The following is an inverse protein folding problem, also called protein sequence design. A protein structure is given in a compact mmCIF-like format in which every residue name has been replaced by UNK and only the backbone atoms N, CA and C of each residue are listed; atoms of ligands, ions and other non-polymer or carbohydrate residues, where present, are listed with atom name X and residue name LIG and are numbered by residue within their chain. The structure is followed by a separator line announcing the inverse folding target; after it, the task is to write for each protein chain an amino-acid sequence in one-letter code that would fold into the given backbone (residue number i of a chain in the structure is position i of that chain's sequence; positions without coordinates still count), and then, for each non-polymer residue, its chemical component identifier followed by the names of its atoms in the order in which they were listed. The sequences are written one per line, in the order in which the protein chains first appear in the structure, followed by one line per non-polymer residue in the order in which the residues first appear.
data_IF_287326460879
#
_entry.id   IF_287326460879
#
_cell.length_a   1.000
_cell.length_b   1.000
_cell.length_c   1.000
_cell.angle_alpha   90.00
_cell.angle_beta   90.00
_cell.angle_gamma   90.00
#
_symmetry.space_group_name_H-M   'P 1'
#
loop_
_entity.id
_entity.type
_entity.pdbx_description
1 polymer ?
#
# COMPACT_ATOMS: atom_id res chain seq x y z
N UNK A 1 -1.06 -14.80 -6.81
CA UNK A 1 -2.90 -14.94 -6.12
C UNK A 1 -3.68 -13.69 -6.84
N UNK A 2 -4.83 -13.96 -8.12
CA UNK A 2 -5.80 -13.19 -8.30
C UNK A 2 -6.17 -12.38 -6.89
N UNK A 3 -6.43 -11.30 -6.96
CA UNK A 3 -6.85 -10.46 -6.14
C UNK A 3 -8.50 -10.70 -6.39
N UNK A 4 -8.94 -11.15 -5.02
CA UNK A 4 -10.65 -11.38 -4.58
C UNK A 4 -11.46 -9.79 -5.84
N UNK A 5 -12.20 -10.01 -6.08
CA UNK A 5 -12.28 -9.02 -6.61
C UNK A 5 -13.39 -8.07 -5.68
N UNK A 6 -13.17 -6.85 -5.35
CA UNK A 6 -14.06 -6.07 -4.44
C UNK A 6 -15.78 -5.97 -4.76
N UNK A 7 -16.85 -6.51 -4.40
CA UNK A 7 -18.08 -6.21 -4.78
C UNK A 7 -18.96 -5.53 -3.94
N UNK A 8 -19.74 -5.46 -4.27
CA UNK A 8 -20.67 -4.19 -2.84
C UNK A 8 -20.71 -4.84 -2.15
N UNK A 9 -21.70 -6.08 -1.94
CA UNK A 9 -21.64 -6.95 -0.96
C UNK A 9 -20.45 -7.08 0.21
N UNK A 10 -19.26 -7.03 -0.49
CA UNK A 10 -18.38 -6.97 0.80
C UNK A 10 -18.30 -5.73 1.49
N UNK A 11 -18.26 -4.74 0.54
CA UNK A 11 -18.08 -3.41 1.22
C UNK A 11 -18.79 -2.94 2.13
N UNK A 12 -20.27 -3.61 1.95
CA UNK A 12 -21.36 -3.36 2.73
C UNK A 12 -20.97 -4.13 4.04
N UNK A 13 -20.78 -5.77 4.27
CA UNK A 13 -20.60 -7.19 4.58
C UNK A 13 -19.19 -6.61 6.33
N UNK A 14 -18.19 -5.63 5.36
CA UNK A 14 -17.15 -5.19 5.50
C UNK A 14 -17.54 -3.49 7.21
N UNK A 15 -18.43 -2.56 6.35
CA UNK A 15 -18.52 -2.22 7.03
C UNK A 15 -19.55 -0.86 7.75
N UNK A 16 -20.68 -2.07 7.37
CA UNK A 16 -22.37 -2.12 7.71
C UNK A 16 -22.53 -1.44 9.17
N UNK A 17 -21.19 -2.09 10.33
CA UNK A 17 -21.17 -1.33 11.48
C UNK A 17 -20.55 -0.32 12.05
N UNK A 18 -19.44 0.09 11.46
CA UNK A 18 -18.26 1.14 11.49
C UNK A 18 -18.99 2.59 10.21
N UNK A 19 -20.12 2.38 9.86
CA UNK A 19 -20.77 3.37 9.04
C UNK A 19 -21.71 3.09 9.36
N UNK A 20 -22.62 2.27 10.11
CA UNK A 20 -24.14 2.26 10.56
C UNK A 20 -24.93 2.31 9.19
N UNK A 21 -24.06 1.31 8.20
CA UNK A 21 -25.25 1.48 7.34
C UNK A 21 -26.32 0.75 6.94
N UNK A 22 -27.69 1.00 6.84
CA UNK A 22 -28.77 0.31 6.24
C UNK A 22 -28.85 0.33 4.63
N UNK A 23 -29.12 -0.90 4.48
CA UNK A 23 -29.68 -1.37 2.74
C UNK A 23 -30.80 -1.13 2.65
N UNK A 24 -31.00 -0.36 1.41
CA UNK A 24 -32.90 0.11 1.11
C UNK A 24 -33.45 -0.55 0.05
N UNK A 25 -32.35 -0.51 -1.02
CA UNK A 25 -32.96 -0.87 -2.79
C UNK A 25 -31.97 -2.11 -3.09
N UNK A 26 -32.34 -1.62 -4.19
CA UNK A 26 -31.09 -2.75 -4.88
C UNK A 26 -30.40 -4.11 -4.60
N UNK A 27 -31.11 -4.43 -3.82
CA UNK A 27 -30.09 -6.19 -3.41
C UNK A 27 -29.39 -6.66 -4.04
N UNK A 28 -30.01 -7.41 -5.59
CA UNK A 28 -29.75 -8.01 -6.46
C UNK A 28 -28.39 -7.12 -6.96
N UNK A 29 -27.85 -5.92 -6.80
CA UNK A 29 -26.43 -5.56 -7.24
C UNK A 29 -25.63 -5.58 -6.34
N UNK A 30 -25.99 -6.62 -5.14
CA UNK A 30 -24.80 -6.77 -4.09
C UNK A 30 -23.19 -7.40 -4.60
N UNK A 31 -23.46 -8.35 -5.88
CA UNK A 31 -22.14 -8.47 -6.52
C UNK A 31 -21.51 -7.59 -7.70
N UNK A 32 -22.02 -6.50 -7.67
CA UNK A 32 -21.26 -5.40 -8.73
C UNK A 32 -20.15 -4.73 -8.47
N UNK A 33 -19.17 -4.93 -9.51
CA UNK A 33 -17.62 -4.66 -9.01
C UNK A 33 -17.48 -3.08 -8.47
N UNK A 34 -16.54 -3.01 -7.75
CA UNK A 34 -15.83 -2.04 -7.80
C UNK A 34 -14.25 -2.35 -8.30
N UNK A 35 -13.97 -1.13 -9.58
CA UNK A 35 -12.84 -1.47 -10.32
C UNK A 35 -12.11 0.10 -10.08
N UNK A 36 -10.95 -0.45 -10.14
CA UNK A 36 -9.63 0.89 -10.03
C UNK A 36 -8.39 0.03 -9.46
N UNK A 37 -7.38 0.96 -9.10
CA UNK A 37 -6.81 0.79 -8.65
C UNK A 37 -6.08 1.37 -7.42
N UNK A 38 -4.73 1.54 -6.63
CA UNK A 38 -4.51 2.36 -5.32
C UNK A 38 -4.75 4.33 -6.09
N UNK A 39 -4.60 4.05 -6.79
CA UNK A 39 -3.92 5.88 -7.76
C UNK A 39 -5.77 6.10 -8.35
N UNK A 40 -6.62 5.34 -8.16
CA UNK A 40 -7.82 6.01 -8.42
C UNK A 40 -8.70 5.56 -7.47
N UNK A 41 -8.37 4.92 -6.39
CA UNK A 41 -9.04 4.25 -4.86
C UNK A 41 -10.29 5.66 -4.33
N UNK A 42 -9.16 6.79 -4.39
CA UNK A 42 -9.71 8.14 -3.69
C UNK A 42 -11.12 8.84 -4.79
N UNK A 43 -10.87 8.22 -6.27
CA UNK A 43 -11.76 8.65 -6.95
C UNK A 43 -13.16 7.74 -7.03
N UNK A 44 -13.17 6.48 -6.34
CA UNK A 44 -14.25 5.68 -6.51
C UNK A 44 -15.15 5.74 -5.76
N UNK A 45 -15.32 6.96 -4.83
CA UNK A 45 -16.51 7.45 -4.09
C UNK A 45 -16.02 9.25 -3.42
N UNK A 46 -17.45 9.47 -3.95
CA UNK A 46 -17.53 11.14 -3.66
C UNK A 46 -19.25 11.45 -3.80
N UNK A 47 -18.63 12.82 -3.00
CA UNK A 47 -20.49 13.68 -3.18
C UNK A 47 -21.09 13.31 -5.11
N UNK A 48 -22.08 13.29 -4.84
CA UNK A 48 -23.10 13.52 -6.36
C UNK A 48 -22.29 14.40 -7.33
N UNK A 49 -22.11 13.85 -8.63
CA UNK A 49 -21.20 14.12 -9.49
C UNK A 49 -21.62 13.41 -10.63
N UNK A 50 -22.24 14.30 -11.32
CA UNK A 50 -22.70 13.49 -12.75
C UNK A 50 -21.56 13.28 -13.95
N UNK A 51 -20.40 13.70 -13.80
CA UNK A 51 -19.16 14.23 -14.49
C UNK A 51 -18.34 12.86 -14.09
N UNK A 52 -18.71 12.30 -12.78
CA UNK A 52 -17.78 11.01 -13.15
C UNK A 52 -19.04 10.29 -12.41
N UNK A 53 -19.95 9.42 -13.56
CA UNK A 53 -21.38 8.84 -12.44
C UNK A 53 -20.48 7.36 -11.90
N UNK A 54 -19.82 6.97 -12.75
CA UNK A 54 -19.24 5.46 -12.78
C UNK A 54 -18.83 5.15 -10.77
N UNK A 55 -18.58 5.84 -10.10
CA UNK A 55 -18.41 6.25 -8.85
C UNK A 55 -19.78 6.08 -7.63
N UNK A 56 -18.63 5.35 -6.79
CA UNK A 56 -20.23 5.70 -5.28
C UNK A 56 -21.06 7.05 -4.99
N UNK A 57 -21.67 7.40 -5.24
CA UNK A 57 -22.41 8.59 -4.96
C UNK A 57 -22.87 8.55 -3.18
N UNK A 58 -22.16 9.75 -2.76
CA UNK A 58 -22.79 10.14 -1.09
C UNK A 58 -23.31 11.45 -1.19
N UNK A 59 -24.50 11.36 -1.18
CA UNK A 59 -25.72 12.04 -0.95
C UNK A 59 -25.81 12.61 0.52
N UNK A 60 -25.59 13.94 0.78
CA UNK A 60 -25.71 15.04 1.88
C UNK A 60 -26.90 15.85 1.56
N UNK A 61 -26.98 16.72 3.03
CA UNK A 61 -28.06 17.71 2.77
C UNK A 61 -28.13 18.59 1.53
N UNK A 62 -26.59 18.62 0.99
CA UNK A 62 -26.48 19.49 -0.17
C UNK A 62 -27.29 18.92 -1.26
N UNK A 63 -26.53 18.05 -1.71
CA UNK A 63 -27.21 17.24 -2.58
C UNK A 63 -28.84 16.63 -2.94
N UNK A 64 -29.21 16.37 -1.26
CA UNK A 64 -30.64 16.24 -1.59
C UNK A 64 -31.36 17.20 -1.54
N UNK A 65 -31.13 18.58 -1.13
CA UNK A 65 -31.71 19.48 -1.12
C UNK A 65 -31.73 20.43 -2.79
N UNK A 66 -30.12 19.87 -3.39
CA UNK A 66 -30.32 20.70 -4.48
C UNK A 66 -31.08 19.85 -5.82
N UNK A 67 -30.93 18.45 -5.63
CA UNK A 67 -31.86 17.50 -6.46
C UNK A 67 -33.37 17.69 -6.39
N UNK A 68 -34.08 18.20 -4.90
CA UNK A 68 -35.36 18.46 -4.83
C UNK A 68 -36.14 19.90 -4.80
N UNK A 69 -35.02 20.68 -5.27
CA UNK A 69 -35.36 21.65 -6.09
C UNK A 69 -35.80 21.68 -7.20
N UNK A 70 -35.22 20.58 -7.99
CA UNK A 70 -35.46 20.35 -9.45
C UNK A 70 -36.47 20.41 -10.02
N UNK A 71 -37.10 20.82 -11.23
CA UNK A 71 -38.59 20.03 -11.94
C UNK A 71 -38.50 18.56 -11.68
N UNK A 72 -39.90 17.91 -12.26
CA UNK A 72 -39.87 16.79 -11.97
C UNK A 72 -39.24 16.21 -13.29
N UNK A 73 -39.50 16.56 -14.63
CA UNK A 73 -38.19 16.23 -16.21
C UNK A 73 -37.04 16.55 -15.48
N UNK A 74 -36.60 17.62 -14.93
CA UNK A 74 -35.09 17.64 -14.57
C UNK A 74 -34.60 16.69 -13.68
N UNK A 75 -35.25 16.25 -13.03
CA UNK A 75 -34.68 15.00 -11.58
C UNK A 75 -34.39 13.80 -12.54
N UNK A 76 -35.95 13.60 -13.31
CA UNK A 76 -35.72 12.01 -13.82
C UNK A 76 -34.49 12.50 -15.20
N UNK A 77 -34.41 13.17 -15.55
CA UNK A 77 -32.53 13.18 -16.38
C UNK A 77 -31.56 13.08 -16.11
N UNK A 78 -31.67 13.47 -14.95
CA UNK A 78 -30.42 13.78 -14.00
C UNK A 78 -29.70 12.84 -13.18
N UNK A 79 -31.07 11.94 -12.93
CA UNK A 79 -30.68 11.03 -12.34
C UNK A 79 -30.76 9.55 -13.31
N UNK A 80 -31.03 9.31 -14.81
CA UNK A 80 -31.14 8.82 -15.45
C UNK A 80 -29.82 8.74 -15.91
N UNK A 81 -28.82 10.42 -16.19
CA UNK A 81 -27.39 10.21 -16.40
C UNK A 81 -26.75 9.43 -15.35
N UNK A 82 -26.79 9.87 -14.34
CA UNK A 82 -26.69 9.03 -12.88
C UNK A 82 -26.45 7.59 -13.14
N UNK A 83 -27.47 7.20 -13.28
CA UNK A 83 -27.37 5.82 -12.99
C UNK A 83 -27.24 5.15 -14.83
N UNK A 84 -27.24 5.34 -15.68
CA UNK A 84 -26.23 5.67 -16.98
C UNK A 84 -24.81 5.35 -17.02
N UNK A 85 -24.50 5.92 -16.03
CA UNK A 85 -22.82 6.16 -15.55
C UNK A 85 -22.73 5.04 -15.01
N UNK A 86 -23.43 3.85 -14.00
CA UNK A 86 -23.33 2.24 -13.94
C UNK A 86 -22.55 2.93 -12.54
N UNK A 87 -23.13 3.89 -11.51
CA UNK A 87 -22.59 3.47 -10.28
C UNK A 87 -22.05 2.31 -9.22
N UNK A 88 -21.58 2.05 -8.54
CA UNK A 88 -21.61 0.61 -8.02
C UNK A 88 -22.17 0.81 -7.05
N UNK A 89 -22.60 1.80 -6.46
CA UNK A 89 -23.57 1.86 -5.30
C UNK A 89 -23.89 3.76 -5.13
N UNK A 90 -25.37 4.06 -4.64
CA UNK A 90 -25.74 5.24 -3.89
C UNK A 90 -25.55 4.80 -2.66
N UNK A 91 -25.32 6.43 -1.41
CA UNK A 91 -25.55 6.37 -0.22
C UNK A 91 -26.04 7.71 0.28
N UNK A 92 -27.10 7.48 0.97
CA UNK A 92 -27.87 8.47 1.24
C UNK A 92 -27.27 9.22 3.10
N UNK A 93 -26.74 9.73 3.41
CA UNK A 93 -25.83 10.24 4.43
C UNK A 93 -26.60 11.11 5.51
N UNK A 94 -26.10 11.54 6.76
CA UNK A 94 -26.99 12.32 7.64
C UNK A 94 -28.19 11.82 7.84
N UNK A 95 -28.64 10.79 7.68
CA UNK A 95 -30.00 10.47 7.92
C UNK A 95 -31.29 10.54 7.02
N UNK A 96 -31.21 11.61 6.26
CA UNK A 96 -31.95 12.13 5.31
C UNK A 96 -32.67 11.24 5.07
N UNK A 97 -34.01 11.08 4.62
CA UNK A 97 -35.44 10.78 3.83
C UNK A 97 -34.71 10.30 2.02
N UNK A 98 -34.86 9.55 2.17
CA UNK A 98 -34.27 8.98 0.65
C UNK A 98 -35.86 9.39 -0.32
N UNK A 99 -35.30 10.32 -1.57
CA UNK A 99 -36.09 10.57 -2.61
C UNK A 99 -37.29 9.19 -2.93
N UNK A 100 -38.55 9.37 -3.55
CA UNK A 100 -39.03 7.82 -3.75
C UNK A 100 -38.53 7.72 -5.12
N UNK A 101 -38.28 8.19 -6.14
CA UNK A 101 -37.54 8.49 -7.46
C UNK A 101 -36.26 7.83 -7.15
N UNK A 102 -35.56 8.31 -6.71
CA UNK A 102 -33.96 7.15 -6.28
C UNK A 102 -34.43 5.83 -5.89
N UNK A 103 -34.83 5.68 -4.74
CA UNK A 103 -35.67 4.19 -4.39
C UNK A 103 -36.01 3.68 -5.58
N UNK A 104 -36.95 3.75 -6.50
CA UNK A 104 -37.46 3.45 -7.59
C UNK A 104 -36.91 2.89 -8.52
N UNK A 105 -35.98 3.88 -8.85
CA UNK A 105 -34.84 3.60 -10.10
C UNK A 105 -33.44 2.80 -9.87
N UNK A 106 -33.14 2.48 -8.21
CA UNK A 106 -32.15 1.74 -7.54
C UNK A 106 -32.50 0.35 -7.66
N UNK A 107 -33.76 0.27 -6.95
CA UNK A 107 -34.59 -1.35 -7.21
C UNK A 107 -34.84 -1.81 -8.82
N UNK A 108 -34.97 -0.74 -9.71
CA UNK A 108 -35.32 -1.40 -10.99
C UNK A 108 -33.93 -1.62 -11.60
N UNK A 109 -33.07 -0.82 -11.62
CA UNK A 109 -32.05 -1.20 -12.13
C UNK A 109 -30.39 -1.64 -11.09
N UNK A 110 -30.96 -2.53 -10.33
CA UNK A 110 -30.15 -3.28 -9.45
C UNK A 110 -29.11 -2.56 -8.85
N UNK A 111 -29.45 -1.07 -8.45
CA UNK A 111 -28.21 -0.31 -8.06
C UNK A 111 -28.33 -0.40 -6.66
N UNK A 112 -27.11 -1.05 -5.58
CA UNK A 112 -27.26 -1.13 -4.36
C UNK A 112 -27.58 0.70 -3.81
N UNK A 113 -28.75 0.84 -2.66
CA UNK A 113 -29.07 2.00 -2.40
C UNK A 113 -28.97 1.58 -0.38
N UNK A 114 -28.04 2.73 0.35
CA UNK A 114 -27.62 2.72 1.78
C UNK A 114 -27.82 3.85 2.03
N UNK A 115 -28.34 3.71 3.09
CA UNK A 115 -28.41 4.99 4.26
C UNK A 115 -27.43 4.85 5.14
N UNK A 116 -27.01 6.06 5.70
CA UNK A 116 -26.16 5.96 7.23
C UNK A 116 -26.90 7.40 7.98
N UNK A 117 -27.17 7.13 9.64
CA UNK A 117 -27.09 8.61 9.85
C UNK A 117 -25.37 9.57 10.02
N UNK A 118 -24.57 9.18 10.05
CA UNK A 118 -23.00 9.68 9.54
C UNK A 118 -23.03 11.16 8.58
N UNK A 119 -22.30 12.00 8.51
CA UNK A 119 -21.80 12.75 7.70
C UNK A 119 -21.48 12.42 6.52
N UNK A 120 -21.55 12.65 5.02
CA UNK A 120 -21.51 12.50 3.95
C UNK A 120 -19.72 12.67 3.72
N UNK A 121 -19.06 13.63 4.05
CA UNK A 121 -17.69 14.26 4.55
C UNK A 121 -16.92 12.92 5.10
N UNK A 122 -17.66 12.83 6.41
CA UNK A 122 -16.93 10.99 7.11
C UNK A 122 -17.21 9.91 6.58
N UNK A 123 -18.07 9.62 5.75
CA UNK A 123 -18.54 8.31 4.99
C UNK A 123 -17.16 8.72 3.76
N UNK A 124 -17.36 8.99 3.06
CA UNK A 124 -16.27 9.46 2.20
C UNK A 124 -14.89 9.51 2.35
N UNK A 125 -14.49 9.95 3.87
CA UNK A 125 -13.27 9.82 4.11
C UNK A 125 -12.30 8.44 4.17
N UNK A 126 -13.75 7.36 4.74
CA UNK A 126 -13.48 6.27 5.39
C UNK A 126 -13.62 5.27 4.57
N UNK A 127 -14.61 5.36 3.19
CA UNK A 127 -14.50 4.48 2.22
C UNK A 127 -13.56 4.31 1.47
N UNK A 128 -13.27 6.35 1.26
CA UNK A 128 -11.92 6.65 0.17
C UNK A 128 -10.27 5.70 0.93
N UNK A 129 -10.29 5.41 2.23
CA UNK A 129 -8.77 4.83 3.18
C UNK A 129 -9.45 3.41 2.83
N UNK A 130 -10.78 3.18 3.25
CA UNK A 130 -11.06 1.35 2.85
C UNK A 130 -10.73 0.58 1.55
N UNK A 131 -10.94 1.26 0.36
CA UNK A 131 -10.86 1.37 -0.79
C UNK A 131 -9.69 0.97 -1.22
N UNK A 132 -8.70 2.46 -0.97
CA UNK A 132 -7.24 2.13 -0.76
C UNK A 132 -6.55 1.08 -0.21
N UNK A 133 -6.95 0.57 0.60
CA UNK A 133 -6.69 -1.10 1.94
C UNK A 133 -6.58 -2.05 0.59
N UNK A 134 -7.93 -2.04 0.19
CA UNK A 134 -8.76 -3.67 -0.47
C UNK A 134 -8.02 -3.40 -2.47
N UNK A 135 -8.13 -1.86 -2.85
CA UNK A 135 -7.87 -2.22 -4.45
C UNK A 135 -6.15 -2.41 -4.20
N UNK A 136 -5.51 -1.75 -3.06
CA UNK A 136 -3.96 -1.74 -2.83
C UNK A 136 -3.89 -3.32 -3.85
N UNK A 137 -2.92 -3.03 -4.77
CA UNK A 137 -1.90 -4.45 -5.97
C UNK A 137 -0.81 -4.60 -4.91
N UNK A 138 -0.75 -5.92 -5.12
CA UNK A 138 0.22 -6.72 -3.73
C UNK A 138 0.66 -7.78 -4.94
N UNK A 139 2.03 -7.88 -4.01
CA UNK A 139 2.97 -9.05 -4.42
C UNK A 139 4.04 -9.73 -3.48
N UNK A 140 3.95 -10.87 -3.58
CA UNK A 140 4.75 -11.76 -1.83
C UNK A 140 6.03 -11.54 -2.83
N UNK A 141 6.86 -11.10 -2.15
CA UNK A 141 8.38 -11.33 -2.24
C UNK A 141 9.27 -12.10 -1.63
N UNK A 142 10.59 -12.52 -2.16
CA UNK A 142 11.16 -13.65 -1.01
C UNK A 142 12.13 -12.85 -0.66
N UNK A 143 12.80 -13.28 0.63
CA UNK A 143 13.35 -12.40 1.84
C UNK A 143 13.56 -12.04 2.97
N UNK A 144 14.50 -11.69 3.58
CA UNK A 144 14.17 -11.16 5.06
C UNK A 144 13.74 -9.64 5.24
N UNK A 145 12.63 -9.37 5.81
CA UNK A 145 11.97 -7.55 5.79
C UNK A 145 12.62 -7.15 7.29
N UNK A 146 13.14 -6.46 7.15
CA UNK A 146 13.60 -5.97 8.45
C UNK A 146 13.36 -4.11 8.71
N UNK A 147 13.43 -3.57 10.03
CA UNK A 147 13.09 -2.44 10.23
C UNK A 147 14.91 -1.96 10.79
N UNK A 148 15.60 -1.11 9.96
CA UNK A 148 16.66 -1.06 10.33
C UNK A 148 16.90 0.47 10.44
N UNK A 149 17.22 0.90 11.63
CA UNK A 149 17.32 2.55 12.02
C UNK A 149 16.34 3.08 11.29
N UNK A 150 14.49 2.69 11.67
CA UNK A 150 13.71 3.23 11.09
C UNK A 150 13.50 3.06 9.70
N UNK A 151 14.07 2.29 8.81
CA UNK A 151 14.38 2.24 7.33
C UNK A 151 13.70 0.49 7.09
N UNK A 152 12.35 0.13 6.40
CA UNK A 152 12.23 -1.03 6.26
C UNK A 152 12.94 -1.34 4.79
N UNK A 153 13.81 -2.43 5.11
CA UNK A 153 15.00 -2.87 4.32
C UNK A 153 14.70 -4.85 3.68
N UNK A 154 14.12 -4.87 2.48
CA UNK A 154 14.66 -5.85 2.01
C UNK A 154 15.49 -6.71 1.89
N UNK A 155 16.33 -7.90 2.28
CA UNK A 155 17.55 -8.39 2.18
C UNK A 155 17.14 -9.48 1.12
N UNK A 156 17.66 -9.67 -0.09
CA UNK A 156 17.29 -10.60 -0.96
C UNK A 156 18.83 -11.18 -1.44
N UNK A 157 18.89 -12.30 -1.77
CA UNK A 157 19.58 -12.89 -2.58
C UNK A 157 19.42 -14.41 -2.67
N UNK A 158 20.53 -15.41 -3.32
CA UNK A 158 20.20 -16.62 -3.16
C UNK A 158 20.08 -17.65 -2.09
N UNK A 159 19.43 -18.39 -1.95
CA UNK A 159 19.35 -19.68 -1.05
C UNK A 159 20.66 -20.18 0.00
N UNK A 160 20.93 -20.32 0.74
CA UNK A 160 21.71 -20.37 1.68
C UNK A 160 22.81 -19.02 2.31
N UNK A 161 23.12 -17.89 1.62
CA UNK A 161 24.10 -16.86 1.34
C UNK A 161 23.85 -16.44 2.83
N UNK A 162 23.21 -17.02 3.47
CA UNK A 162 23.04 -16.33 5.23
C UNK A 162 22.12 -15.12 5.67
N UNK A 163 20.99 -14.74 4.73
CA UNK A 163 20.09 -13.63 4.90
C UNK A 163 19.43 -13.88 5.89
N UNK A 164 18.59 -15.31 6.68
CA UNK A 164 18.19 -15.32 7.92
C UNK A 164 19.01 -14.96 9.34
N UNK A 165 20.15 -15.16 8.92
CA UNK A 165 21.73 -15.76 9.79
C UNK A 165 21.94 -13.95 10.22
N UNK A 166 21.93 -13.08 9.19
CA UNK A 166 21.83 -11.30 9.01
C UNK A 166 21.07 -11.08 9.70
N UNK A 167 19.77 -11.43 9.75
CA UNK A 167 18.67 -10.98 9.55
C UNK A 167 18.85 -11.37 11.67
N UNK A 168 19.14 -12.20 12.15
CA UNK A 168 19.48 -12.34 13.60
C UNK A 168 20.16 -11.94 14.39
N UNK A 169 21.67 -11.03 13.27
CA UNK A 169 22.54 -10.49 13.68
C UNK A 169 22.17 -9.12 14.20
N UNK A 170 21.45 -8.68 12.96
CA UNK A 170 20.52 -7.15 12.60
C UNK A 170 19.64 -7.02 14.17
N UNK A 171 18.80 -8.41 14.55
CA UNK A 171 18.65 -8.26 15.71
C UNK A 171 18.91 -8.03 17.23
N UNK A 172 19.96 -9.01 16.87
CA UNK A 172 20.98 -8.48 18.15
C UNK A 172 21.58 -7.00 18.49
N UNK A 173 21.43 -6.57 16.93
CA UNK A 173 22.16 -5.22 17.41
C UNK A 173 20.85 -4.26 17.46
N UNK A 174 19.52 -4.51 18.01
CA UNK A 174 18.34 -3.74 18.10
C UNK A 174 18.04 -3.16 16.94
N UNK A 175 17.45 -3.91 15.79
CA UNK A 175 16.97 -3.74 14.74
C UNK A 175 15.45 -4.99 14.92
N UNK A 176 14.21 -4.43 14.02
CA UNK A 176 13.17 -5.43 13.97
C UNK A 176 12.73 -6.51 12.86
N UNK A 177 12.47 -7.23 13.06
CA UNK A 177 12.04 -8.09 12.47
C UNK A 177 11.04 -7.91 11.60
N UNK A 178 10.46 -8.00 10.29
CA UNK A 178 8.82 -7.58 10.23
C UNK A 178 8.31 -9.22 9.36
N UNK A 179 9.84 -9.65 8.31
CA UNK A 179 9.21 -10.84 8.06
C UNK A 179 10.16 -11.98 7.68
N UNK A 180 9.95 -13.39 7.48
CA UNK A 180 11.36 -14.08 7.01
C UNK A 180 10.83 -14.24 6.03
N UNK A 181 11.44 -15.28 4.95
CA UNK A 181 10.92 -15.98 3.87
C UNK A 181 10.34 -15.43 2.81
N UNK A 182 8.76 -14.93 3.15
CA UNK A 182 7.69 -14.30 2.61
C UNK A 182 7.37 -13.50 2.78
N UNK A 183 7.36 -12.06 2.10
CA UNK A 183 7.10 -10.90 2.68
C UNK A 183 5.54 -10.36 1.69
N UNK A 184 4.59 -10.07 2.09
CA UNK A 184 3.63 -9.40 1.50
C UNK A 184 3.70 -7.58 1.41
N UNK A 185 3.92 -7.50 -0.10
CA UNK A 185 4.00 -5.87 0.19
C UNK A 185 2.57 -5.38 -0.71
N UNK A 186 2.69 -4.58 -0.41
CA UNK A 186 1.54 -3.49 -0.97
C UNK A 186 1.38 -1.85 -1.11
N UNK A 187 0.95 -1.74 -2.50
CA UNK A 187 1.28 0.22 -2.58
C UNK A 187 0.04 0.19 -2.18
N UNK A 188 0.08 0.98 -1.02
CA UNK A 188 -0.83 1.87 -0.23
C UNK A 188 -1.31 3.29 -0.63
N UNK A 189 -0.16 4.00 -1.23
CA UNK A 189 -0.26 5.52 -1.86
C UNK A 189 0.65 5.26 -3.15
N UNK A 190 0.43 6.42 -3.83
CA UNK A 190 0.98 6.39 -5.24
C UNK A 190 2.89 6.38 -4.77
N UNK A 191 3.51 6.74 -4.12
CA UNK A 191 4.68 6.37 -3.81
C UNK A 191 4.66 5.45 -2.81
N UNK A 192 3.86 5.39 -2.12
CA UNK A 192 4.15 3.88 -0.94
C UNK A 192 4.05 2.67 -0.78
N UNK A 193 5.04 1.86 -0.67
CA UNK A 193 5.09 -0.08 -0.60
C UNK A 193 5.09 0.00 1.14
N UNK A 194 4.26 -0.65 1.36
CA UNK A 194 4.02 -1.17 2.84
C UNK A 194 4.42 -3.20 2.74
N UNK A 195 5.10 -3.49 3.47
CA UNK A 195 5.93 -4.70 3.36
C UNK A 195 5.35 -5.23 5.29
N UNK A 196 4.69 -6.35 5.30
CA UNK A 196 4.13 -7.16 6.27
C UNK A 196 4.38 -8.38 5.58
N UNK A 197 4.95 -9.26 7.55
CA UNK A 197 4.65 -10.71 7.15
C UNK A 197 2.91 -11.47 7.08
N UNK A 198 2.98 -12.45 6.36
CA UNK A 198 1.86 -13.52 6.28
C UNK A 198 1.60 -13.50 7.28
N UNK A 199 0.05 -13.81 8.04
CA UNK A 199 0.05 -13.85 9.59
C UNK A 199 -0.09 -15.39 10.01
N UNK A 200 0.26 -16.31 9.04
CA UNK A 200 1.32 -17.70 9.62
C UNK A 200 2.57 -17.95 9.81
N UNK A 201 3.18 -16.66 9.39
CA UNK A 201 4.75 -16.83 9.55
C UNK A 201 5.36 -15.76 11.03
N UNK A 202 4.11 -15.08 11.49
CA UNK A 202 4.53 -14.13 12.18
C UNK A 202 5.38 -14.32 13.61
N UNK A 203 6.35 -13.19 13.10
CA UNK A 203 7.56 -13.06 14.54
C UNK A 203 8.27 -14.50 14.16
N UNK A 204 8.30 -15.30 13.24
CA UNK A 204 8.99 -16.09 13.37
C UNK A 204 10.33 -16.25 12.28
N UNK A 205 11.66 -16.58 12.13
CA UNK A 205 12.54 -16.24 11.57
C UNK A 205 13.30 -18.01 11.43
N UNK A 206 13.58 -18.60 10.32
CA UNK A 206 14.26 -19.82 10.07
C UNK A 206 15.79 -19.05 10.22
N UNK A 207 16.15 -19.98 10.71
CA UNK A 207 17.96 -19.97 11.11
C UNK A 207 18.57 -21.51 10.68
N UNK A 208 19.09 -21.71 9.66
CA UNK A 208 19.90 -22.57 9.41
C UNK A 208 20.29 -23.68 10.55
N UNK A 209 20.74 -24.91 11.21
CA UNK A 209 21.19 -25.34 12.17
C UNK A 209 20.93 -25.00 13.50
N UNK A 210 19.50 -24.32 13.90
CA UNK A 210 18.64 -23.59 14.67
C UNK A 210 17.20 -24.06 14.93
N UNK A 211 17.29 -24.16 13.51
CA UNK A 211 15.01 -24.17 13.08
C UNK A 211 15.01 -22.89 13.14
N UNK A 212 13.13 -23.04 13.33
CA UNK A 212 12.25 -21.82 13.44
C UNK A 212 12.61 -22.02 15.24
N UNK A 213 12.57 -19.61 15.10
CA UNK A 213 12.84 -19.23 16.15
C UNK A 213 11.93 -18.51 16.20
N UNK A 214 11.29 -18.08 17.55
CA UNK A 214 10.01 -16.91 17.60
C UNK A 214 10.74 -15.81 18.28
N UNK A 215 10.91 -15.24 17.28
CA UNK A 215 11.48 -13.47 17.82
C UNK A 215 10.94 -12.81 19.05
N UNK A 216 9.95 -12.67 18.95
CA UNK A 216 9.48 -12.04 20.30
C UNK A 216 9.23 -12.89 20.97
N UNK A 217 9.35 -13.96 21.28
CA UNK A 217 9.43 -14.91 22.54
C UNK A 217 10.95 -14.88 22.83
N UNK A 218 12.00 -14.87 22.23
CA UNK A 218 13.28 -14.71 22.85
C UNK A 218 13.95 -13.40 22.53
N UNK A 219 13.30 -12.09 21.80
CA UNK A 219 14.19 -11.18 22.19
C UNK A 219 13.21 -9.64 22.23
N UNK A 220 11.45 -10.55 22.73
CA UNK A 220 10.43 -9.19 23.02
C UNK A 220 10.18 -8.68 21.87
N UNK A 221 9.25 -7.95 22.20
CA UNK A 221 8.76 -6.78 21.51
C UNK A 221 9.28 -6.09 20.56
N UNK A 222 9.81 -5.58 21.23
CA UNK A 222 10.53 -4.44 20.85
C UNK A 222 11.45 -5.21 19.33
N UNK A 223 12.15 -6.24 19.26
CA UNK A 223 12.73 -7.20 18.32
C UNK A 223 11.60 -7.22 16.75
N UNK A 224 10.12 -6.89 16.70
CA UNK A 224 9.39 -7.44 15.82
C UNK A 224 8.58 -6.18 15.77
N UNK A 225 8.22 -6.10 14.31
CA UNK A 225 7.41 -4.92 14.00
C UNK A 225 6.46 -5.77 13.06
N UNK A 226 5.14 -4.92 13.09
CA UNK A 226 4.23 -5.76 12.25
C UNK A 226 4.05 -5.22 10.97
N UNK A 227 4.31 -3.96 10.27
CA UNK A 227 4.66 -3.30 9.14
C UNK A 227 5.78 -2.51 9.04
N UNK A 228 6.16 -2.27 7.99
CA UNK A 228 7.10 -1.23 7.75
C UNK A 228 7.20 -0.84 5.90
N UNK A 229 7.27 0.23 5.89
CA UNK A 229 7.62 1.11 4.51
C UNK A 229 8.77 0.66 3.90
N UNK A 230 8.56 -0.16 2.67
CA UNK A 230 10.00 -0.40 2.14
C UNK A 230 10.65 1.00 1.12
N UNK A 231 12.00 0.80 1.29
CA UNK A 231 12.81 2.05 1.10
C UNK A 231 13.97 1.39 0.63
N UNK A 232 14.66 0.41 0.60
CA UNK A 232 15.70 0.03 0.16
C UNK A 232 15.62 -1.35 0.13
N UNK A 233 16.63 -2.51 -1.46
CA UNK A 233 16.53 -3.67 -1.54
C UNK A 233 17.68 -3.76 -1.25
N UNK A 234 18.27 -4.68 -0.57
CA UNK A 234 19.77 -5.22 -0.16
C UNK A 234 19.94 -6.33 -0.62
N UNK A 235 20.54 -6.73 -2.00
CA UNK A 235 20.90 -7.95 -2.32
C UNK A 235 22.70 -8.52 -1.94
N UNK A 236 22.08 -9.43 -1.10
CA UNK A 236 23.35 -10.52 -1.07
C UNK A 236 24.07 -11.32 -2.77
N UNK A 237 25.12 -11.22 -2.31
CA UNK A 237 25.41 -11.51 -4.15
C UNK A 237 27.01 -12.43 -3.60
N UNK A 238 27.33 -13.32 -4.31
CA UNK A 238 28.74 -14.16 -4.04
C UNK A 238 29.78 -13.35 -4.74
N UNK A 239 30.55 -13.42 -4.09
CA UNK A 239 32.05 -12.92 -4.17
C UNK A 239 32.34 -12.48 -5.88
N UNK A 240 32.46 -13.84 -6.47
CA UNK A 240 32.40 -14.83 -7.55
C UNK A 240 32.17 -14.06 -8.74
N UNK A 241 30.71 -13.12 -8.30
CA UNK A 241 29.93 -12.96 -9.35
C UNK A 241 29.66 -11.24 -9.57
N UNK A 242 30.82 -10.70 -8.74
CA UNK A 242 31.12 -9.16 -8.79
C UNK A 242 32.06 -8.79 -9.50
N UNK A 243 32.84 -9.49 -10.16
CA UNK A 243 34.60 -9.22 -10.80
C UNK A 243 33.76 -8.63 -11.95
N UNK A 244 32.34 -8.68 -12.59
CA UNK A 244 32.33 -8.22 -13.94
C UNK A 244 30.87 -7.64 -13.66
N UNK A 245 30.40 -6.88 -12.63
CA UNK A 245 28.85 -5.90 -12.43
C UNK A 245 29.25 -4.58 -11.53
N UNK A 246 29.89 -5.04 -11.03
CA UNK A 246 29.98 -3.86 -9.45
C UNK A 246 30.92 -3.08 -10.11
N UNK A 247 30.64 -1.59 -10.55
CA UNK A 247 31.21 -0.15 -10.58
C UNK A 247 31.59 0.28 -9.05
N UNK A 248 32.98 0.82 -8.50
CA UNK A 248 33.60 1.20 -7.88
C UNK A 248 33.11 2.15 -6.97
N UNK A 249 32.34 3.14 -7.65
CA UNK A 249 31.36 4.14 -7.76
C UNK A 249 30.12 4.27 -8.80
N UNK A 250 28.92 3.91 -8.78
CA UNK A 250 28.15 4.03 -9.55
C UNK A 250 27.56 4.81 -9.55
N UNK A 251 27.70 5.79 -10.79
CA UNK A 251 26.92 6.88 -10.97
C UNK A 251 25.53 7.26 -11.42
N UNK A 252 24.72 5.82 -11.03
CA UNK A 252 23.80 5.93 -10.90
C UNK A 252 23.27 4.58 -9.78
N UNK A 253 22.54 4.82 -8.60
CA UNK A 253 22.56 3.58 -8.13
C UNK A 253 20.93 2.87 -8.63
N UNK A 254 21.27 1.31 -8.80
CA UNK A 254 20.50 0.23 -9.34
C UNK A 254 18.54 0.41 -8.58
N UNK A 255 17.87 0.59 -9.87
CA UNK A 255 16.59 0.03 -8.41
C UNK A 255 15.69 -1.10 -9.22
N UNK A 256 14.89 -1.56 -8.09
CA UNK A 256 14.18 -2.65 -9.21
C UNK A 256 12.65 -1.92 -8.90
N UNK A 257 11.97 -2.55 -9.75
CA UNK A 257 10.65 -2.20 -9.45
C UNK A 257 9.67 -2.68 -8.96
N UNK A 258 9.17 -2.07 -8.00
CA UNK A 258 8.21 -3.32 -7.24
C UNK A 258 6.42 -2.09 -7.28
N UNK A 259 6.08 -3.09 -7.44
CA UNK A 259 4.30 -2.82 -8.14
C UNK A 259 4.26 -1.32 -8.34
N UNK A 260 5.21 -1.07 -9.84
CA UNK A 260 5.34 0.11 -10.26
C UNK A 260 6.24 1.11 -9.87
N UNK A 261 6.88 1.43 -8.78
CA UNK A 261 7.62 1.59 -7.88
C UNK A 261 8.91 1.41 -8.15
N UNK A 262 9.72 2.25 -8.50
CA UNK A 262 11.31 2.14 -8.48
C UNK A 262 12.17 2.64 -7.11
N UNK A 263 12.21 1.39 -6.55
CA UNK A 263 13.12 0.90 -5.12
C UNK A 263 14.31 1.01 -4.85
N UNK A 264 15.42 1.78 -4.62
CA UNK A 264 16.59 1.63 -4.76
C UNK A 264 17.30 0.09 -4.41
N UNK A 265 18.16 -0.12 -4.96
CA UNK A 265 19.19 -1.61 -4.78
C UNK A 265 20.32 -1.71 -4.55
N UNK A 266 20.93 -1.91 -3.23
CA UNK A 266 22.41 -2.07 -3.21
C UNK A 266 22.66 -3.25 -3.17
N UNK A 267 23.55 -4.26 -4.21
CA UNK A 267 24.59 -5.24 -3.98
C UNK A 267 25.36 -5.32 -3.15
N UNK A 268 25.61 -6.24 -2.10
CA UNK A 268 26.21 -6.58 -1.08
C UNK A 268 27.10 -7.50 -1.12
N UNK A 269 28.48 -8.00 -1.14
CA UNK A 269 29.37 -9.03 -1.51
C UNK A 269 29.44 -9.84 -0.46
N UNK A 270 28.69 -11.16 -0.65
CA UNK A 270 29.05 -12.03 1.02
C UNK A 270 30.54 -12.55 0.69
N UNK A 271 31.47 -12.40 1.79
CA UNK A 271 32.66 -12.90 1.84
C UNK A 271 33.46 -13.45 3.40
N UNK A 272 34.06 -14.09 3.25
CA UNK A 272 34.58 -15.09 4.94
C UNK A 272 35.20 -13.48 5.12
N UNK A 273 35.47 -13.29 6.22
CA UNK A 273 35.70 -12.58 7.02
C UNK A 273 35.24 -10.98 6.78
N UNK A 274 33.68 -10.62 6.40
CA UNK A 274 33.10 -8.88 6.01
C UNK A 274 32.07 -9.24 6.73
N UNK A 275 32.16 -7.89 7.90
CA UNK A 275 30.79 -7.92 8.83
C UNK A 275 29.71 -7.38 7.76
N UNK A 276 28.39 -8.50 7.20
CA UNK A 276 27.74 -7.81 6.64
C UNK A 276 26.43 -6.99 7.23
N UNK A 277 26.71 -7.22 8.61
CA UNK A 277 25.51 -6.57 9.26
C UNK A 277 26.22 -4.77 9.02
N UNK A 278 27.39 -4.39 9.56
CA UNK A 278 27.60 -3.39 9.45
C UNK A 278 27.81 -2.39 8.14
N UNK A 279 28.23 -3.28 7.16
CA UNK A 279 28.23 -3.08 5.83
C UNK A 279 26.34 -2.34 5.29
N UNK A 280 25.37 -3.23 5.40
CA UNK A 280 24.07 -3.00 5.63
C UNK A 280 23.48 -1.71 6.50
N UNK A 281 24.07 -2.01 7.54
CA UNK A 281 23.65 -0.30 8.53
C UNK A 281 24.36 0.60 7.66
N UNK A 282 25.60 1.00 6.95
CA UNK A 282 26.16 1.94 6.24
C UNK A 282 25.14 2.14 5.46
N UNK A 283 24.73 1.22 4.36
CA UNK A 283 24.04 1.57 3.00
C UNK A 283 22.30 1.95 4.07
N UNK A 284 22.08 1.68 4.44
CA UNK A 284 20.99 2.46 5.36
C UNK A 284 21.07 3.59 5.55
N UNK A 285 22.52 4.06 6.54
CA UNK A 285 22.76 5.75 7.04
C UNK A 285 22.97 6.33 5.76
N UNK A 286 23.36 5.74 4.54
CA UNK A 286 23.56 6.43 3.10
C UNK A 286 22.15 6.79 2.70
N UNK A 287 21.03 6.11 2.97
CA UNK A 287 20.06 5.69 2.15
C UNK A 287 19.09 6.84 3.09
N UNK A 288 19.59 7.16 4.15
CA UNK A 288 18.90 8.01 4.93
C UNK A 288 19.07 9.30 4.73
N UNK A 289 20.44 9.82 4.51
CA UNK A 289 20.66 11.17 4.00
C UNK A 289 20.40 11.20 2.53
N UNK A 290 20.38 10.67 1.75
CA UNK A 290 19.65 10.60 0.34
C UNK A 290 18.39 11.00 0.61
N UNK A 291 17.53 10.56 1.19
CA UNK A 291 16.41 10.75 1.48
C UNK A 291 16.01 12.15 2.23
N UNK A 292 17.24 12.64 2.58
CA UNK A 292 17.33 14.42 3.15
C UNK A 292 17.62 15.22 2.56
N UNK A 293 18.32 14.90 1.15
CA UNK A 293 18.68 15.55 -0.11
C UNK A 293 20.50 15.28 0.02
N UNK A 294 20.85 14.81 0.43
CA UNK A 294 22.47 14.61 0.66
C UNK A 294 22.57 13.73 0.16
N UNK A 295 23.49 14.47 -1.17
CA UNK A 295 24.11 13.06 -2.16
C UNK A 295 25.59 13.32 -1.79
N UNK A 296 26.38 12.47 -1.18
CA UNK A 296 27.43 12.35 -0.77
C UNK A 296 28.77 12.17 -2.15
N UNK A 297 28.03 11.33 -2.97
CA UNK A 297 29.20 11.20 -4.43
C UNK A 297 28.40 12.89 -5.41
N UNK A 298 27.34 13.20 -5.59
CA UNK A 298 27.22 14.09 -6.07
C UNK A 298 28.25 15.34 -5.18
N UNK A 299 28.36 15.66 -3.77
CA UNK A 299 28.80 16.43 -3.58
C UNK A 299 30.55 16.62 -3.84
N UNK A 300 31.34 15.28 -4.34
CA UNK A 300 32.05 14.47 -3.89
C UNK A 300 32.68 14.77 -5.63
N UNK A 301 32.02 14.73 -6.83
CA UNK A 301 31.59 14.76 -7.94
C UNK A 301 31.79 16.51 -8.24
N UNK A 302 31.21 17.22 -7.28
CA UNK A 302 31.43 18.98 -7.95
C UNK A 302 32.18 19.13 -7.00
N UNK A 303 32.75 18.98 -6.18
CA UNK A 303 34.32 19.38 -5.65
C UNK A 303 35.98 19.13 -6.55
N UNK A 304 35.62 17.50 -6.91
CA UNK A 304 36.52 17.23 -8.02
C UNK A 304 36.31 18.09 -9.08
N UNK A 305 35.38 18.31 -9.46
CA UNK A 305 35.25 19.62 -10.94
C UNK A 305 35.91 20.48 -10.76
N UNK A 306 35.59 21.26 -9.62
CA UNK A 306 36.07 22.25 -8.69
C UNK A 306 37.30 22.82 -9.11
N UNK A 307 38.04 21.85 -8.30
CA UNK A 307 39.53 21.60 -8.22
C UNK A 307 40.22 21.29 -9.31
N UNK A 308 39.31 20.85 -10.44
CA UNK A 308 40.18 20.61 -11.64
C UNK A 308 40.13 21.85 -12.71
N UNK A 309 39.18 22.80 -12.28
CA UNK A 309 38.59 23.97 -13.52
C UNK A 309 39.25 25.38 -12.56
N UNK A 310 40.00 25.06 -11.32
CA UNK A 310 40.77 26.35 -10.67
C UNK A 310 42.57 26.26 -11.09
N UNK A 311 42.97 25.45 -12.01
CA UNK A 311 44.02 25.16 -12.35
C UNK A 311 43.88 26.65 -14.02
#
# INVERSE_FOLDING_TARGET
MLQTPLTIQRLYDDNRESLQLGWFAGFPGGERLISGDVSSAADQVGHLNLIHPGRIQVFGHQEINYYQRLKVNTRTHVIGELIAGGPPALIIAQGLETPPDILAICDEQNIPLFSTPLPAAQVIDFLRVYLSKKLAQRIIMHGVFMDVLGVGVLITGDSGLGKSELGLELISRSHGLVADDAVEFSRIAPNMIEGRCPPLLQNLLEVRGLGLLDIKAIFGETAVRRKMRLKLIVHLVRRNALEEEVERLPFLFPTEDVLGLPIRKVAIPVAAGRNIAVLLEAAVRNTILQLRGIDTLQEFMERQRLAMSGD
#
